data_IF_659634678848
#
_entry.id   IF_659634678848
#
_cell.length_a   1.000
_cell.length_b   1.000
_cell.length_c   1.000
_cell.angle_alpha   90.00
_cell.angle_beta   90.00
_cell.angle_gamma   90.00
#
_symmetry.space_group_name_H-M   'P 1'
#
loop_
_entity.id
_entity.type
_entity.pdbx_description
1 polymer ?
#
# COMPACT_ATOMS: atom_id res chain seq x y z
N UNK A 1 -11.91 -0.03 -37.31
CA UNK A 1 -11.95 0.95 -35.66
C UNK A 1 -10.88 0.34 -35.17
N UNK A 2 -9.95 0.65 -34.97
CA UNK A 2 -8.75 0.46 -33.82
C UNK A 2 -9.03 0.37 -32.41
N UNK A 3 -9.23 -0.74 -31.59
CA UNK A 3 -9.02 -0.49 -30.22
C UNK A 3 -8.25 0.44 -29.79
N UNK A 4 -7.98 0.99 -29.04
CA UNK A 4 -7.47 2.12 -28.43
C UNK A 4 -6.96 0.88 -27.16
N UNK A 5 -5.43 0.54 -27.48
CA UNK A 5 -5.11 0.03 -26.68
C UNK A 5 -4.67 0.60 -24.72
N UNK A 6 -5.99 0.30 -24.26
CA UNK A 6 -6.16 0.94 -22.83
C UNK A 6 -5.01 0.46 -22.25
N UNK A 7 -4.50 1.81 -21.36
CA UNK A 7 -3.10 1.69 -20.77
C UNK A 7 -3.24 0.83 -19.70
N UNK A 8 -2.35 0.40 -18.79
CA UNK A 8 -2.20 -0.44 -17.74
C UNK A 8 -2.38 0.42 -16.55
N UNK A 9 -3.48 0.39 -15.58
CA UNK A 9 -3.32 0.91 -14.18
C UNK A 9 -2.46 0.86 -13.38
N UNK A 10 -1.98 1.99 -13.28
CA UNK A 10 -0.61 2.17 -12.37
C UNK A 10 -0.83 1.49 -10.57
N UNK A 11 0.05 0.72 -10.60
CA UNK A 11 -0.17 0.08 -8.86
C UNK A 11 1.36 0.65 -8.35
N UNK A 12 1.36 1.34 -7.13
CA UNK A 12 2.65 1.66 -6.23
C UNK A 12 2.50 0.48 -5.14
N UNK A 13 3.85 -0.26 -5.23
CA UNK A 13 3.79 -1.00 -3.47
C UNK A 13 4.89 -0.80 -3.04
N UNK A 14 4.73 -0.59 -1.78
CA UNK A 14 5.06 0.33 -0.53
C UNK A 14 5.96 -1.19 0.05
N UNK A 15 7.06 -1.89 -0.14
CA UNK A 15 7.53 -2.71 0.73
C UNK A 15 7.73 -2.58 2.29
N UNK A 16 7.85 -3.70 2.94
CA UNK A 16 8.17 -3.67 4.53
C UNK A 16 9.49 -3.73 4.53
N UNK A 17 9.74 -3.62 5.99
CA UNK A 17 11.30 -3.75 6.97
C UNK A 17 12.04 -4.68 5.98
N UNK A 18 13.44 -5.17 6.47
CA UNK A 18 13.64 -6.40 5.70
C UNK A 18 14.15 -5.81 4.28
N UNK A 19 14.98 -7.24 3.90
CA UNK A 19 15.24 -7.09 2.52
C UNK A 19 14.10 -7.42 1.74
N UNK A 20 14.41 -6.72 0.70
CA UNK A 20 13.46 -6.27 -0.39
C UNK A 20 13.45 -7.10 -1.82
N UNK A 21 14.42 -7.86 -2.13
CA UNK A 21 14.27 -8.66 -3.36
C UNK A 21 14.89 -10.24 -2.30
N UNK A 22 14.50 -11.34 -3.43
CA UNK A 22 14.65 -12.05 -3.49
C UNK A 22 13.21 -13.35 -2.69
N UNK A 23 13.48 -14.51 -3.13
CA UNK A 23 12.39 -15.29 -2.65
C UNK A 23 12.23 -15.53 -1.26
N UNK A 24 11.33 -15.96 -0.53
CA UNK A 24 10.95 -15.52 1.27
C UNK A 24 11.58 -14.27 1.94
N UNK A 25 11.72 -13.43 1.22
CA UNK A 25 12.48 -12.25 1.99
C UNK A 25 11.05 -11.00 1.35
N UNK A 26 10.71 -10.66 3.06
CA UNK A 26 10.11 -9.66 2.97
C UNK A 26 8.57 -9.49 2.10
N UNK A 27 8.61 -8.71 1.40
CA UNK A 27 7.34 -8.69 0.57
C UNK A 27 7.16 -8.85 -0.69
N UNK A 28 8.39 -9.68 -0.95
CA UNK A 28 8.95 -9.94 -2.26
C UNK A 28 7.93 -10.86 -3.43
N UNK A 29 7.26 -11.94 -2.19
CA UNK A 29 6.38 -13.31 -3.01
C UNK A 29 5.18 -12.37 -2.96
N UNK A 30 4.72 -11.71 -2.29
CA UNK A 30 3.50 -11.07 -2.51
C UNK A 30 3.36 -10.34 -3.81
N UNK A 31 4.25 -9.31 -3.76
CA UNK A 31 4.84 -8.35 -5.47
C UNK A 31 4.76 -9.38 -6.41
N UNK A 32 5.91 -10.44 -6.24
CA UNK A 32 5.27 -11.51 -7.24
C UNK A 32 4.44 -12.37 -7.74
N UNK A 33 3.84 -12.89 -6.70
CA UNK A 33 1.88 -12.63 -7.34
C UNK A 33 1.32 -11.77 -7.49
N UNK A 34 1.27 -10.83 -6.84
CA UNK A 34 0.19 -10.16 -7.49
C UNK A 34 0.94 -9.34 -8.89
N UNK A 35 2.18 -9.81 -9.60
CA UNK A 35 2.26 -9.54 -11.06
C UNK A 35 2.23 -10.11 -11.35
N UNK A 36 2.10 -11.82 -11.12
CA UNK A 36 1.45 -12.94 -11.77
C UNK A 36 0.13 -12.95 -12.20
N UNK A 37 -0.82 -12.63 -10.73
CA UNK A 37 -2.03 -12.34 -10.77
C UNK A 37 -3.27 -10.95 -11.67
N UNK A 38 -2.27 -9.67 -12.06
CA UNK A 38 -2.46 -8.70 -12.66
C UNK A 38 -2.24 -8.12 -13.39
N UNK A 39 -1.67 -9.50 -14.37
CA UNK A 39 -0.42 -9.51 -15.81
C UNK A 39 -1.87 -8.80 -16.38
N UNK A 40 -1.34 -8.05 -17.55
CA UNK A 40 -1.65 -7.26 -18.60
C UNK A 40 -2.98 -6.35 -18.64
N UNK A 41 -3.44 -6.32 -16.97
CA UNK A 41 -4.52 -4.79 -16.52
C UNK A 41 -3.94 -3.91 -15.51
N UNK A 42 -2.92 -4.41 -14.91
CA UNK A 42 -1.85 -3.61 -13.79
C UNK A 42 -0.38 -3.73 -13.70
N UNK A 43 0.27 -2.21 -14.15
CA UNK A 43 1.67 -1.82 -13.67
C UNK A 43 1.98 -1.62 -12.54
N UNK A 44 2.64 -3.04 -12.28
CA UNK A 44 3.23 -2.92 -10.51
C UNK A 44 4.30 -2.53 -10.45
N UNK A 45 4.55 -1.17 -10.11
CA UNK A 45 5.83 -0.47 -9.66
C UNK A 45 6.14 -0.41 -8.20
N UNK A 46 7.38 -1.29 -7.92
CA UNK A 46 7.86 -1.43 -6.12
C UNK A 46 9.28 -0.95 -5.88
N UNK A 47 9.23 0.44 -5.96
CA UNK A 47 10.69 0.91 -5.74
C UNK A 47 11.14 0.29 -4.52
N UNK A 48 12.51 0.20 -4.15
CA UNK A 48 13.19 -0.37 -3.44
C UNK A 48 13.93 0.61 -2.37
N UNK A 49 14.33 1.00 -1.37
CA UNK A 49 14.73 1.98 -0.09
C UNK A 49 16.52 1.31 -0.08
N UNK A 50 17.62 2.17 -0.57
CA UNK A 50 18.45 1.59 -0.14
C UNK A 50 19.07 1.09 1.48
N UNK A 51 19.52 0.13 1.23
CA UNK A 51 20.00 -0.79 2.47
C UNK A 51 18.84 -1.27 3.42
N UNK A 52 17.99 -1.50 2.34
CA UNK A 52 17.54 -1.99 3.24
C UNK A 52 16.75 -2.83 4.81
N UNK A 53 17.59 -3.41 5.19
CA UNK A 53 17.95 -4.07 6.13
C UNK A 53 17.95 -2.74 7.41
N UNK A 54 18.43 -1.66 6.87
CA UNK A 54 18.50 -0.37 8.22
C UNK A 54 17.45 0.30 7.74
N UNK A 55 16.55 0.47 7.76
CA UNK A 55 15.08 1.25 7.40
C UNK A 55 15.02 2.08 7.99
N UNK A 56 15.20 3.87 7.38
CA UNK A 56 14.69 4.96 7.93
C UNK A 56 13.70 5.46 7.29
N UNK A 57 13.26 6.30 7.88
CA UNK A 57 11.68 7.58 7.21
C UNK A 57 12.65 8.17 6.54
N UNK A 58 13.35 8.53 6.26
CA UNK A 58 14.31 9.43 4.93
C UNK A 58 14.41 8.49 3.64
N UNK A 59 15.25 7.36 4.09
CA UNK A 59 15.16 6.36 2.79
C UNK A 59 13.79 5.89 2.49
N UNK A 60 12.94 5.92 3.13
CA UNK A 60 11.62 5.78 1.79
C UNK A 60 10.91 7.32 1.37
N UNK A 61 10.96 8.59 2.44
CA UNK A 61 10.56 9.87 1.79
C UNK A 61 11.60 10.35 0.55
N UNK A 62 12.77 9.89 0.38
CA UNK A 62 13.65 9.70 -0.67
C UNK A 62 13.19 8.97 -1.97
N UNK A 63 12.30 7.76 -1.33
CA UNK A 63 12.32 6.61 -2.60
C UNK A 63 10.62 6.95 -3.38
N UNK A 64 9.60 7.72 -1.82
CA UNK A 64 8.90 7.73 -2.43
C UNK A 64 8.97 8.95 -3.56
N UNK A 65 9.29 10.19 -2.81
CA UNK A 65 9.62 11.69 -3.94
C UNK A 65 10.00 11.46 -5.02
N UNK A 66 10.49 10.15 -5.73
CA UNK A 66 11.01 9.74 -7.12
C UNK A 66 10.30 9.31 -7.22
N UNK A 67 9.57 8.14 -6.68
CA UNK A 67 8.63 7.25 -7.05
C UNK A 67 7.36 8.01 -7.90
N UNK A 68 6.75 9.02 -6.87
CA UNK A 68 5.75 9.97 -7.29
C UNK A 68 5.71 10.84 -8.28
N UNK A 69 6.95 11.58 -8.12
CA UNK A 69 7.41 12.67 -9.35
C UNK A 69 7.34 11.85 -10.51
N UNK A 70 7.55 10.56 -10.86
CA UNK A 70 7.67 9.60 -12.03
C UNK A 70 5.75 9.20 -12.30
N UNK A 71 4.90 9.80 -11.44
CA UNK A 71 3.22 9.22 -11.44
C UNK A 71 3.01 10.38 -12.16
N UNK A 72 1.94 10.20 -13.23
CA UNK A 72 1.67 11.53 -13.76
C UNK A 72 -0.08 10.99 -14.26
N UNK A 73 -0.15 9.78 -13.74
CA UNK A 73 -2.07 8.99 -13.86
C UNK A 73 -2.16 9.08 -12.15
N UNK A 74 -3.67 8.37 -12.43
CA UNK A 74 -3.72 8.37 -11.09
C UNK A 74 -3.45 6.41 -10.43
N UNK A 75 -2.94 6.62 -9.32
CA UNK A 75 -2.51 5.81 -8.82
C UNK A 75 -2.98 4.49 -7.56
N UNK A 76 -3.13 3.29 -7.59
CA UNK A 76 -3.77 2.11 -6.48
C UNK A 76 -1.80 2.15 -5.71
N UNK A 77 -2.20 2.58 -4.73
CA UNK A 77 -1.19 2.68 -3.12
C UNK A 77 -1.27 1.36 -2.71
N UNK A 78 -0.42 0.34 -2.42
CA UNK A 78 -0.31 -0.39 -1.81
C UNK A 78 0.54 -0.48 -0.45
N UNK A 79 0.33 -0.65 0.90
CA UNK A 79 2.00 -0.48 1.61
C UNK A 79 1.44 -1.57 2.60
N UNK A 80 2.87 -2.64 3.01
CA UNK A 80 2.54 -3.99 3.52
C UNK A 80 3.63 -3.62 4.73
N UNK A 81 3.11 -3.48 6.06
CA UNK A 81 4.21 -3.43 7.27
C UNK A 81 4.32 -2.17 7.33
N UNK A 82 6.03 -1.90 7.57
CA UNK A 82 6.85 -1.05 7.92
C UNK A 82 6.33 0.24 6.26
N UNK A 83 6.39 -0.68 5.13
CA UNK A 83 5.87 0.00 3.84
C UNK A 83 4.64 1.21 4.11
N UNK A 84 3.70 0.29 4.85
CA UNK A 84 2.15 0.84 4.98
C UNK A 84 2.10 2.25 6.17
N UNK A 85 2.85 2.08 6.72
CA UNK A 85 3.25 3.21 7.55
C UNK A 85 3.70 4.47 7.24
N UNK A 86 4.98 3.89 6.38
CA UNK A 86 6.27 4.97 6.23
C UNK A 86 5.06 5.46 4.95
N UNK A 87 4.30 5.08 4.21
CA UNK A 87 3.22 5.15 2.79
C UNK A 87 2.85 6.63 3.43
N UNK A 88 1.57 5.96 4.82
CA UNK A 88 0.71 6.76 5.16
C UNK A 88 1.49 8.14 5.94
N UNK A 89 2.47 7.98 6.82
CA UNK A 89 3.77 9.13 6.89
C UNK A 89 3.60 10.43 5.45
N UNK A 90 4.77 9.50 4.48
CA UNK A 90 4.30 10.69 3.39
C UNK A 90 3.26 11.06 2.94
N UNK A 91 2.19 10.52 2.49
CA UNK A 91 0.82 10.69 2.05
C UNK A 91 0.44 12.23 2.72
N UNK A 92 0.50 11.96 4.37
CA UNK A 92 0.11 12.94 5.14
C UNK A 92 1.00 14.13 5.68
N UNK A 93 2.22 13.97 5.60
CA UNK A 93 3.10 14.85 5.84
C UNK A 93 3.89 15.33 4.70
N UNK A 94 4.22 14.92 3.64
CA UNK A 94 4.74 15.56 2.04
C UNK A 94 3.70 16.23 1.10
N UNK A 95 2.46 15.62 1.11
CA UNK A 95 1.09 16.11 0.49
C UNK A 95 1.25 15.95 -0.92
N UNK A 96 2.01 15.02 -1.93
CA UNK A 96 1.98 14.94 -3.06
C UNK A 96 0.80 14.91 -4.05
N UNK A 97 1.42 15.81 -5.05
CA UNK A 97 0.40 16.01 -5.99
C UNK A 97 0.35 14.66 -6.84
N UNK A 98 -0.77 13.71 -6.08
CA UNK A 98 -1.42 12.41 -6.76
C UNK A 98 -2.73 12.22 -6.48
N UNK A 99 -3.10 11.96 -8.00
CA UNK A 99 -4.67 11.20 -7.72
C UNK A 99 -4.44 9.80 -7.14
N UNK A 100 -4.56 9.36 -5.61
CA UNK A 100 -4.99 8.04 -5.29
C UNK A 100 -6.19 7.35 -5.76
N UNK A 101 -6.27 6.22 -6.66
CA UNK A 101 -7.61 5.75 -6.94
C UNK A 101 -7.48 4.61 -5.57
N UNK A 102 -7.26 4.47 -4.23
CA UNK A 102 -7.54 3.52 -3.45
C UNK A 102 -6.09 3.28 -2.56
N UNK A 103 -6.60 2.90 -1.42
CA UNK A 103 -5.03 2.83 -0.64
C UNK A 103 -5.76 1.32 -0.16
N UNK A 104 -4.43 0.34 -0.04
CA UNK A 104 -4.76 -0.86 0.53
C UNK A 104 -3.43 -1.12 1.50
N UNK A 105 -3.57 -1.21 2.60
CA UNK A 105 -2.97 -1.34 3.92
C UNK A 105 -2.60 -2.58 4.98
N UNK A 106 -1.86 -3.28 4.36
CA UNK A 106 -1.26 -5.14 5.05
C UNK A 106 -0.62 -5.29 5.57
N UNK A 107 -1.49 -5.57 7.08
CA UNK A 107 -0.25 -5.38 7.87
C UNK A 107 0.44 -4.67 8.98
N UNK A 108 -0.34 -3.55 8.55
CA UNK A 108 0.30 -1.89 8.55
C UNK A 108 0.79 -1.76 10.60
N UNK A 109 1.49 -1.52 10.70
CA UNK A 109 1.90 -1.40 12.19
C UNK A 109 1.58 0.33 12.59
N UNK A 110 0.76 0.33 13.69
CA UNK A 110 1.29 1.75 14.47
C UNK A 110 2.30 1.76 15.32
N UNK A 111 3.28 2.55 15.14
CA UNK A 111 4.02 3.28 15.68
C UNK A 111 3.76 4.06 16.57
N UNK A 112 4.24 3.93 18.17
CA UNK A 112 4.27 4.59 19.05
C UNK A 112 5.71 5.42 19.88
N UNK A 113 6.01 5.65 20.37
CA UNK A 113 7.00 6.88 21.13
C UNK A 113 8.55 5.46 20.78
N UNK A 114 8.19 3.90 20.55
CA UNK A 114 9.39 3.55 20.66
C UNK A 114 10.13 3.87 19.07
N UNK A 115 9.37 4.33 18.17
CA UNK A 115 10.12 4.13 17.11
C UNK A 115 9.86 5.40 16.30
N UNK A 116 10.06 6.64 17.04
CA UNK A 116 9.28 8.19 16.73
C UNK A 116 9.63 8.50 15.03
N UNK A 117 10.63 8.25 14.34
CA UNK A 117 10.86 8.31 13.16
C UNK A 117 9.73 8.34 12.21
N UNK A 118 8.71 6.73 12.64
CA UNK A 118 7.92 6.15 11.89
C UNK A 118 6.26 6.28 12.62
N UNK A 119 6.30 7.37 13.23
CA UNK A 119 4.97 7.57 13.96
C UNK A 119 4.41 8.34 13.33
N UNK A 120 3.20 8.12 13.21
CA UNK A 120 1.88 9.17 12.37
C UNK A 120 1.51 10.40 13.14
N UNK A 121 1.62 12.01 12.96
CA UNK A 121 0.88 12.41 13.39
C UNK A 121 -0.32 12.37 13.16
N UNK A 122 -0.68 13.09 14.83
CA UNK A 122 -2.01 13.10 15.10
C UNK A 122 -3.70 13.92 14.35
N UNK A 123 -4.28 13.52 13.49
CA UNK A 123 -5.25 13.51 12.59
C UNK A 123 -4.52 13.61 11.28
N UNK A 124 -3.55 12.32 11.05
CA UNK A 124 -3.12 11.74 9.93
C UNK A 124 -4.04 11.76 8.54
N UNK A 125 -5.12 10.92 9.37
CA UNK A 125 -6.04 10.62 7.87
C UNK A 125 -7.07 11.83 7.09
N UNK A 126 -6.83 13.02 8.17
CA UNK A 126 -7.66 14.09 7.39
C UNK A 126 -7.06 14.70 6.11
N UNK A 127 -5.70 14.29 5.56
CA UNK A 127 -5.06 14.34 4.29
C UNK A 127 -5.04 13.24 3.57
N UNK A 128 -5.79 12.16 3.81
CA UNK A 128 -6.14 11.15 3.16
C UNK A 128 -7.42 10.81 2.53
N UNK A 129 -8.32 12.02 3.30
CA UNK A 129 -10.06 11.82 2.54
C UNK A 129 -10.26 12.17 1.27
N UNK A 130 -9.45 12.30 0.34
CA UNK A 130 -9.54 12.73 -0.66
C UNK A 130 -9.54 10.93 -1.89
N UNK A 131 -9.37 10.30 -0.97
CA UNK A 131 -8.96 8.44 -1.56
C UNK A 131 -10.01 7.80 -1.09
N UNK A 132 -10.79 7.67 -2.92
CA UNK A 132 -11.87 7.25 -2.71
C UNK A 132 -12.17 5.69 -1.91
N UNK A 133 -11.48 5.09 -1.94
CA UNK A 133 -11.45 3.83 -1.14
C UNK A 133 -10.24 3.40 -0.50
N UNK A 134 -10.29 2.96 0.83
CA UNK A 134 -9.47 2.34 1.87
C UNK A 134 -9.99 0.99 1.96
N UNK A 135 -8.35 0.01 2.25
CA UNK A 135 -8.98 -1.51 2.50
C UNK A 135 -7.61 -1.51 3.99
N UNK A 136 -8.46 -2.37 4.64
CA UNK A 136 -7.44 -2.78 5.50
C UNK A 136 -7.30 -4.08 5.66
N UNK A 137 -6.08 -4.80 5.54
CA UNK A 137 -5.83 -6.38 5.99
C UNK A 137 -4.67 -6.80 6.87
N UNK A 138 -5.61 -7.81 7.70
CA UNK A 138 -4.56 -8.12 8.80
C UNK A 138 -5.10 -9.29 9.06
N UNK A 139 -4.16 -10.41 9.90
CA UNK A 139 -4.76 -12.10 10.25
C UNK A 139 -4.35 -11.50 11.49
N UNK A 140 -5.44 -12.37 12.34
CA UNK A 140 -5.85 -12.21 13.81
C UNK A 140 -4.57 -12.62 14.80
N UNK A 141 -4.13 -13.44 14.38
CA UNK A 141 -2.87 -14.27 15.08
C UNK A 141 -1.28 -13.47 14.63
N UNK A 142 -1.59 -12.82 13.63
CA UNK A 142 -0.24 -11.96 13.66
C UNK A 142 0.85 -11.29 14.70
N UNK A 143 2.11 -12.27 14.75
CA UNK A 143 2.73 -11.96 16.02
C UNK A 143 4.43 -10.78 15.76
N UNK A 144 4.10 -9.97 14.62
CA UNK A 144 5.37 -9.45 13.85
C UNK A 144 4.14 -8.04 13.88
N UNK A 145 2.93 -7.59 13.68
CA UNK A 145 2.19 -6.04 13.84
C UNK A 145 0.80 -6.86 14.57
N UNK A 146 0.69 -6.65 16.10
CA UNK A 146 -0.13 -7.04 16.49
C UNK A 146 -1.54 -6.39 16.10
N UNK A 147 -2.59 -7.67 16.41
CA UNK A 147 -4.14 -7.37 15.59
C UNK A 147 -4.75 -6.21 15.90
N UNK A 148 -4.36 -4.90 17.28
CA UNK A 148 -4.47 -4.18 17.57
C UNK A 148 -4.16 -2.72 16.90
N UNK A 149 -3.44 -3.03 15.94
CA UNK A 149 -3.13 -1.88 14.66
C UNK A 149 -3.85 -1.55 13.60
N UNK A 150 -5.06 -3.31 13.44
CA UNK A 150 -6.04 -3.21 12.64
C UNK A 150 -6.87 -2.15 13.31
N UNK A 151 -7.20 -2.16 14.57
CA UNK A 151 -8.11 -1.53 15.34
C UNK A 151 -7.86 0.02 15.25
N UNK A 152 -6.63 0.01 15.49
CA UNK A 152 -6.43 1.70 15.22
C UNK A 152 -6.87 2.15 13.61
N UNK A 153 -6.05 1.75 13.15
CA UNK A 153 -6.03 2.27 11.17
C UNK A 153 -8.09 2.08 10.99
N UNK A 154 -8.66 0.81 11.28
CA UNK A 154 -10.23 0.99 11.78
C UNK A 154 -10.99 2.49 12.15
N UNK A 155 -10.63 2.54 13.30
CA UNK A 155 -10.66 4.04 13.95
C UNK A 155 -10.74 5.08 13.13
N UNK A 156 -9.56 5.14 12.56
CA UNK A 156 -8.96 6.43 12.27
C UNK A 156 -9.74 6.20 10.26
N UNK A 157 -10.09 5.37 9.55
CA UNK A 157 -10.77 5.23 9.23
C UNK A 157 -11.77 4.21 8.57
N UNK A 158 -12.79 5.66 8.78
CA UNK A 158 -14.61 4.90 9.39
C UNK A 158 -15.07 3.98 8.47
N UNK A 159 -14.46 4.44 6.68
CA UNK A 159 -15.08 3.75 5.69
C UNK A 159 -14.45 3.06 5.22
N UNK A 160 -13.33 2.50 5.91
CA UNK A 160 -12.58 1.47 5.53
C UNK A 160 -12.77 0.27 5.30
N UNK A 161 -12.65 -0.49 4.35
CA UNK A 161 -13.33 -2.09 4.02
C UNK A 161 -12.20 -3.19 4.59
N UNK A 162 -12.78 -3.91 5.94
CA UNK A 162 -11.66 -4.37 6.31
C UNK A 162 -11.78 -5.55 6.20
N UNK A 163 -10.44 -6.57 5.74
CA UNK A 163 -10.60 -7.86 5.83
C UNK A 163 -9.50 -8.13 6.87
N UNK A 164 -10.06 -9.01 7.89
CA UNK A 164 -9.69 -9.89 9.03
C UNK A 164 -9.68 -11.21 8.38
N UNK A 165 -8.04 -11.97 8.21
CA UNK A 165 -7.49 -12.81 7.71
C UNK A 165 -7.18 -13.95 8.62
N UNK A 166 -7.75 -15.05 8.66
CA UNK A 166 -7.63 -15.87 9.32
C UNK A 166 -5.99 -16.41 9.43
N UNK A 167 -5.80 -17.10 10.68
CA UNK A 167 -3.91 -17.45 10.61
C UNK A 167 -3.19 -16.49 11.00
N UNK A 168 -2.02 -16.81 10.87
CA UNK A 168 -0.78 -15.64 11.41
C UNK A 168 0.17 -14.92 10.46
N UNK A 169 -0.37 -15.24 9.26
CA UNK A 169 0.84 -14.40 7.68
C UNK A 169 0.82 -13.13 8.49
N UNK A 170 1.77 -12.81 8.22
CA UNK A 170 2.37 -11.26 8.09
C UNK A 170 3.11 -10.85 6.50
N UNK A 171 3.71 -11.82 6.09
CA UNK A 171 4.68 -11.98 4.72
C UNK A 171 4.11 -12.25 3.74
N UNK A 172 2.90 -12.72 3.54
CA UNK A 172 1.74 -13.40 2.55
C UNK A 172 2.53 -14.32 1.16
N UNK A 173 3.44 -15.21 1.68
CA UNK A 173 4.51 -15.65 0.80
C UNK A 173 4.13 -16.37 -0.59
N UNK A 174 2.85 -16.84 0.22
CA UNK A 174 2.26 -17.78 -0.82
C UNK A 174 1.08 -16.73 -1.82
N UNK A 175 1.09 -15.36 -1.28
CA UNK A 175 0.02 -14.66 -1.72
C UNK A 175 -1.38 -14.72 -0.93
N UNK A 176 -2.18 -13.30 -1.77
CA UNK A 176 -3.18 -12.62 -0.99
C UNK A 176 -4.43 -12.94 -1.97
N UNK A 177 -4.74 -13.73 -2.32
CA UNK A 177 -6.29 -13.87 -2.83
C UNK A 177 -7.08 -12.60 -2.98
N UNK A 178 -7.39 -12.57 -1.72
CA UNK A 178 -8.63 -11.18 -1.63
C UNK A 178 -7.94 -9.89 -2.22
N UNK A 179 -6.72 -9.70 -2.34
CA UNK A 179 -5.97 -8.54 -2.34
C UNK A 179 -6.10 -8.20 -3.68
N UNK A 180 -5.96 -8.87 -4.81
CA UNK A 180 -5.97 -9.68 -5.87
C UNK A 180 -7.99 -8.91 -6.48
N UNK A 181 -8.88 -9.87 -5.73
CA UNK A 181 -10.61 -9.81 -5.81
C UNK A 181 -10.85 -7.97 -5.95
N UNK A 182 -9.94 -7.50 -4.59
CA UNK A 182 -10.54 -6.09 -3.88
C UNK A 182 -10.00 -5.30 -5.44
N UNK A 183 -8.29 -5.32 -5.64
CA UNK A 183 -7.72 -4.51 -6.98
C UNK A 183 -8.55 -4.65 -8.01
N UNK A 184 -9.09 -5.47 -8.74
CA UNK A 184 -9.72 -6.03 -9.34
C UNK A 184 -11.26 -5.29 -9.72
N UNK A 185 -11.86 -5.12 -8.40
CA UNK A 185 -13.24 -4.55 -8.31
C UNK A 185 -13.14 -3.37 -8.05
N UNK A 186 -12.18 -2.33 -8.15
CA UNK A 186 -12.35 -0.88 -8.34
C UNK A 186 -12.35 -0.86 -9.71
N UNK A 187 -13.71 0.45 -9.58
CA UNK A 187 -14.52 1.00 -10.74
C UNK A 187 -13.02 1.27 -11.69
N UNK A 188 -13.34 1.44 -13.27
CA UNK A 188 -12.09 1.70 -14.45
C UNK A 188 -12.39 2.98 -14.49
N UNK A 189 -11.15 3.60 -14.28
CA UNK A 189 -10.98 5.21 -14.22
C UNK A 189 -11.01 5.50 -15.73
N UNK A 190 -12.07 6.12 -16.54
CA UNK A 190 -12.23 6.85 -17.51
C UNK A 190 -14.01 6.32 -18.64
N UNK A 191 -14.58 6.81 -17.36
CA UNK A 191 -16.09 7.00 -17.94
C UNK A 191 -16.40 8.42 -17.02
N UNK A 192 -16.01 9.25 -17.27
CA UNK A 192 -16.72 10.69 -16.82
C UNK A 192 -17.52 10.58 -18.41
N UNK A 193 -18.93 10.31 -17.73
CA UNK A 193 -20.23 10.49 -18.18
C UNK A 193 -20.16 12.22 -17.90
N UNK A 194 -19.68 12.75 -19.45
CA UNK A 194 -20.15 14.28 -19.69
C UNK A 194 -21.71 13.92 -19.56
N UNK A 195 -22.28 14.71 -18.56
CA UNK A 195 -23.84 15.09 -18.73
C UNK A 195 -24.05 16.41 -19.50
#
# INVERSE_FOLDING_TARGET
MAKSKKGLRKVLFAHSAGPQYGRGKGSYDLVMYLKSKLSGEFEIHFPVIEKPRLPTYEKFKKMFGWAFAAITEPVILIGHSLGGSTLLKYLSEERPAIAASALFLISTPHWKSDMNEFELKTNFQAFLKDIPAVFLYHSKNDTEAPFENLKFYKGAFKTAIVRELPGKEHIFSNGLPELVTDIKSLPQQGKSHSL
#
